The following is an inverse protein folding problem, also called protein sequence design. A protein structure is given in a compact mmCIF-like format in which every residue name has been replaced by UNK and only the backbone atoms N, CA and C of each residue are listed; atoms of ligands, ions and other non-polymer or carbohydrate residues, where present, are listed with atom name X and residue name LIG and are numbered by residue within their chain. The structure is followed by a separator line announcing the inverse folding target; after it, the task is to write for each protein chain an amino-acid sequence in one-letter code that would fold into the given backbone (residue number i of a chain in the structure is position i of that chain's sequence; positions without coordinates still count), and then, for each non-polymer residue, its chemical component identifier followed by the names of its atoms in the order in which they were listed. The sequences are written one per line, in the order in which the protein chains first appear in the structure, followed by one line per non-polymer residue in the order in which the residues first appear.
data_IF_304369198764
#
_entry.id   IF_304369198764
#
_cell.length_a   1.000
_cell.length_b   1.000
_cell.length_c   1.000
_cell.angle_alpha   90.00
_cell.angle_beta   90.00
_cell.angle_gamma   90.00
#
_symmetry.space_group_name_H-M   'P 1'
#
loop_
_entity.id
_entity.type
_entity.pdbx_description
1 polymer ?
#
# COMPACT_ATOMS: atom_id res chain seq x y z
N UNK A 1 -36.30 5.11 -51.45
CA UNK A 1 -35.45 5.85 -52.61
C UNK A 1 -34.52 5.53 -52.63
N UNK A 2 -33.80 4.26 -53.46
CA UNK A 2 -32.47 3.57 -53.78
C UNK A 2 -31.93 2.78 -52.31
N UNK A 3 -31.29 1.58 -53.20
CA UNK A 3 -31.37 0.67 -53.30
C UNK A 3 -30.27 -0.08 -54.05
N UNK A 4 -30.02 -1.73 -53.73
CA UNK A 4 -29.03 -2.72 -54.61
C UNK A 4 -27.31 -2.51 -54.01
N UNK A 5 -26.91 -4.02 -52.83
CA UNK A 5 -26.87 -4.85 -53.49
C UNK A 5 -25.10 -5.84 -53.31
N UNK A 6 -24.46 -5.71 -52.89
CA UNK A 6 -23.16 -7.13 -53.59
C UNK A 6 -23.97 -8.49 -52.91
N UNK A 7 -23.48 -8.67 -53.71
CA UNK A 7 -23.32 -10.86 -53.86
C UNK A 7 -22.14 -10.88 -52.91
N UNK A 8 -22.34 -12.53 -52.51
CA UNK A 8 -21.39 -13.50 -52.85
C UNK A 8 -21.75 -14.47 -53.39
N UNK A 9 -21.58 -15.36 -54.26
CA UNK A 9 -22.08 -16.48 -55.24
C UNK A 9 -20.91 -17.61 -55.05
N UNK A 10 -21.65 -18.87 -54.84
CA UNK A 10 -20.89 -20.51 -54.81
C UNK A 10 -19.81 -20.88 -53.52
N UNK A 11 -20.26 -22.32 -53.35
CA UNK A 11 -21.18 -23.37 -53.20
C UNK A 11 -21.24 -24.13 -52.40
N UNK A 12 -22.39 -24.70 -52.39
CA UNK A 12 -22.78 -25.91 -51.24
C UNK A 12 -21.93 -27.49 -50.70
N UNK A 13 -22.26 -28.20 -50.09
CA UNK A 13 -23.12 -28.80 -49.52
C UNK A 13 -23.38 -28.47 -47.72
N UNK A 14 -24.87 -28.54 -47.69
CA UNK A 14 -24.83 -28.19 -45.54
C UNK A 14 -24.97 -30.46 -45.65
N UNK A 15 -24.60 -30.63 -44.56
CA UNK A 15 -24.75 -31.69 -43.69
C UNK A 15 -24.98 -31.42 -42.08
N UNK A 16 -25.62 -31.95 -41.18
CA UNK A 16 -25.78 -30.97 -39.82
C UNK A 16 -25.17 -31.46 -38.64
N UNK A 17 -24.07 -30.62 -38.31
CA UNK A 17 -23.47 -30.47 -37.16
C UNK A 17 -24.13 -29.74 -36.24
N UNK A 18 -24.29 -30.24 -35.03
CA UNK A 18 -25.00 -29.84 -33.88
C UNK A 18 -24.64 -28.46 -32.89
N UNK A 19 -25.21 -27.59 -32.86
CA UNK A 19 -25.20 -26.54 -31.85
C UNK A 19 -24.30 -26.82 -30.99
N UNK A 20 -23.07 -26.28 -30.53
CA UNK A 20 -22.51 -26.13 -29.69
C UNK A 20 -21.74 -24.91 -29.83
N UNK A 21 -22.41 -23.53 -29.38
CA UNK A 21 -21.62 -22.42 -29.07
C UNK A 21 -21.01 -22.49 -27.59
N UNK A 22 -19.94 -22.84 -27.66
CA UNK A 22 -19.18 -22.77 -26.13
C UNK A 22 -18.59 -21.31 -26.56
N UNK A 23 -19.39 -20.14 -26.20
CA UNK A 23 -19.12 -18.99 -25.78
C UNK A 23 -17.93 -19.11 -24.52
N UNK A 24 -17.01 -18.57 -24.94
CA UNK A 24 -15.95 -18.62 -23.82
C UNK A 24 -15.15 -17.30 -23.08
N UNK A 25 -16.47 -16.35 -22.87
CA UNK A 25 -17.12 -15.26 -22.05
C UNK A 25 -17.60 -15.55 -20.42
N UNK A 26 -17.57 -16.75 -20.07
CA UNK A 26 -17.82 -17.89 -18.89
C UNK A 26 -16.50 -18.26 -18.10
N UNK A 27 -15.56 -17.17 -17.91
CA UNK A 27 -14.82 -17.25 -16.51
C UNK A 27 -14.56 -15.99 -15.97
N UNK A 28 -15.42 -14.76 -16.06
CA UNK A 28 -15.02 -14.03 -15.46
C UNK A 28 -16.63 -13.57 -14.87
N UNK A 29 -17.74 -14.10 -14.38
CA UNK A 29 -19.14 -13.99 -13.76
C UNK A 29 -18.47 -14.38 -12.23
N UNK A 30 -17.61 -15.16 -12.23
CA UNK A 30 -17.94 -16.24 -10.66
C UNK A 30 -17.10 -15.10 -9.17
N UNK A 31 -17.07 -13.78 -9.55
CA UNK A 31 -17.07 -13.19 -8.12
C UNK A 31 -18.07 -11.72 -8.08
N UNK A 32 -19.44 -11.87 -8.86
CA UNK A 32 -19.80 -11.27 -7.95
C UNK A 32 -20.29 -11.46 -6.71
N UNK A 33 -19.94 -11.11 -5.63
CA UNK A 33 -20.30 -11.21 -4.31
C UNK A 33 -21.60 -10.98 -4.14
N UNK A 34 -22.81 -11.21 -4.30
CA UNK A 34 -23.98 -11.86 -3.67
C UNK A 34 -23.87 -10.57 -1.94
N UNK A 35 -24.74 -9.46 -2.02
CA UNK A 35 -24.64 -8.52 -0.94
C UNK A 35 -25.11 -9.66 0.49
N UNK A 36 -25.49 -10.45 0.30
CA UNK A 36 -26.08 -11.66 0.81
C UNK A 36 -25.06 -12.76 1.50
N UNK A 37 -23.91 -12.54 0.59
CA UNK A 37 -22.91 -13.50 1.01
C UNK A 37 -21.61 -12.69 1.54
N UNK A 38 -21.87 -11.77 2.29
CA UNK A 38 -21.35 -10.91 3.10
C UNK A 38 -20.68 -11.67 4.40
N UNK A 39 -19.35 -12.44 4.48
CA UNK A 39 -18.71 -13.17 5.19
C UNK A 39 -19.27 -12.45 6.71
N UNK A 40 -19.52 -13.71 7.35
CA UNK A 40 -20.27 -12.95 8.91
C UNK A 40 -19.24 -12.25 9.38
N UNK A 41 -19.75 -10.78 9.36
CA UNK A 41 -19.08 -9.38 10.15
C UNK A 41 -18.26 -10.05 11.21
N UNK A 42 -16.93 -10.08 11.60
CA UNK A 42 -15.97 -10.39 12.15
C UNK A 42 -16.89 -10.64 13.48
N UNK A 43 -17.22 -12.04 13.50
CA UNK A 43 -17.66 -12.54 15.33
C UNK A 43 -16.49 -12.20 16.52
N UNK A 44 -17.24 -11.26 17.15
CA UNK A 44 -17.14 -10.73 18.49
C UNK A 44 -16.13 -11.89 19.64
N UNK A 45 -15.52 -12.82 18.84
CA UNK A 45 -15.14 -14.12 19.80
C UNK A 45 -13.64 -14.23 19.36
N UNK A 46 -13.11 -13.64 18.25
CA UNK A 46 -11.19 -14.09 18.13
C UNK A 46 -10.55 -13.07 19.22
N UNK A 47 -10.32 -14.23 20.00
CA UNK A 47 -8.54 -13.79 20.84
C UNK A 47 -7.93 -13.05 19.64
N UNK A 48 -7.23 -11.81 19.40
CA UNK A 48 -6.37 -10.97 18.67
C UNK A 48 -5.37 -11.64 19.36
N UNK A 49 -4.15 -12.43 18.29
CA UNK A 49 -2.75 -13.15 18.78
C UNK A 49 -1.83 -12.42 19.19
N UNK A 50 -2.53 -10.58 19.29
CA UNK A 50 -1.71 -9.50 19.84
C UNK A 50 -1.85 -9.10 20.71
N UNK A 51 -0.65 -8.96 21.74
CA UNK A 51 -0.53 -7.91 22.75
C UNK A 51 -1.14 -6.44 22.75
N UNK A 52 -0.72 -5.83 21.49
CA UNK A 52 -0.76 -4.85 20.84
C UNK A 52 -0.47 -4.09 19.75
N UNK A 53 -0.97 -3.74 19.16
CA UNK A 53 -0.20 -2.94 17.76
C UNK A 53 0.48 -1.61 17.74
N UNK A 54 1.62 -1.32 16.71
CA UNK A 54 2.46 -0.19 17.12
C UNK A 54 2.52 -0.42 15.28
N UNK A 55 1.87 1.23 15.06
CA UNK A 55 1.37 1.74 13.62
C UNK A 55 2.60 3.02 13.04
N UNK A 56 3.24 2.98 12.28
CA UNK A 56 4.26 3.87 11.98
C UNK A 56 3.96 4.64 11.06
N UNK A 57 3.76 5.97 11.02
CA UNK A 57 2.88 6.89 10.24
C UNK A 57 1.50 6.03 9.13
N UNK A 58 0.93 5.63 9.60
CA UNK A 58 -0.52 4.95 9.37
C UNK A 58 -1.01 6.07 8.48
N UNK A 59 -1.25 5.74 7.16
CA UNK A 59 -1.98 6.30 5.86
C UNK A 59 -3.53 5.62 6.15
N UNK A 60 -4.22 6.31 7.47
CA UNK A 60 -5.80 6.13 8.14
C UNK A 60 -6.65 7.32 7.78
N UNK A 61 -7.50 7.64 7.01
CA UNK A 61 -8.57 7.97 7.11
C UNK A 61 -9.97 8.08 6.72
N UNK A 62 -10.78 8.92 7.20
CA UNK A 62 -12.12 8.22 7.15
C UNK A 62 -12.71 9.16 5.36
N UNK A 63 -13.55 8.45 4.97
CA UNK A 63 -14.65 8.54 3.33
C UNK A 63 -14.63 10.21 3.85
N UNK A 64 -15.39 10.97 4.73
CA UNK A 64 -15.49 12.03 5.35
C UNK A 64 -14.22 13.11 4.55
N UNK A 65 -13.37 12.82 5.79
CA UNK A 65 -11.89 13.36 5.26
C UNK A 65 -11.44 13.79 4.40
N UNK A 66 -11.51 12.44 3.60
CA UNK A 66 -11.13 12.18 1.82
C UNK A 66 -12.05 13.23 1.16
N UNK A 67 -13.19 13.06 1.47
CA UNK A 67 -14.20 14.01 0.23
C UNK A 67 -14.00 15.60 0.95
N UNK A 68 -13.62 15.70 2.09
CA UNK A 68 -13.29 17.75 2.38
C UNK A 68 -12.14 17.80 1.99
N UNK A 69 -10.86 17.00 1.11
CA UNK A 69 -9.87 17.14 0.99
C UNK A 69 -9.63 16.94 -0.25
N UNK A 70 -10.49 16.35 -1.15
CA UNK A 70 -10.40 15.61 -2.20
C UNK A 70 -9.48 16.01 -3.17
N UNK A 71 -9.86 17.14 -3.79
CA UNK A 71 -8.58 18.11 -4.78
C UNK A 71 -7.40 18.19 -4.89
N UNK A 72 -7.07 18.09 -3.46
CA UNK A 72 -5.39 18.23 -2.32
C UNK A 72 -5.26 16.67 -2.98
N UNK A 73 -5.72 15.75 -2.28
CA UNK A 73 -5.00 14.37 -2.15
C UNK A 73 -5.16 14.11 -3.83
N UNK A 74 -6.39 13.72 -4.61
CA UNK A 74 -6.53 13.40 -6.12
C UNK A 74 -5.05 13.73 -6.86
N UNK A 75 -5.00 15.22 -6.34
CA UNK A 75 -3.60 15.93 -6.96
C UNK A 75 -2.27 15.23 -6.58
N UNK A 76 -1.49 15.10 -5.38
CA UNK A 76 -0.87 14.34 -4.57
C UNK A 76 -1.07 12.99 -5.21
N UNK A 77 -1.76 11.93 -5.41
CA UNK A 77 -2.05 10.50 -5.17
C UNK A 77 -0.95 10.96 -6.94
N UNK A 78 -2.40 11.47 -8.41
CA UNK A 78 -1.95 11.52 -9.46
C UNK A 78 0.22 11.96 -9.72
N UNK A 79 0.19 12.91 -8.70
CA UNK A 79 1.64 13.13 -8.38
C UNK A 79 2.19 11.99 -8.13
N UNK A 80 2.14 11.60 -7.84
CA UNK A 80 2.81 10.40 -7.00
C UNK A 80 3.04 9.20 -7.86
N UNK A 81 1.77 9.05 -8.82
CA UNK A 81 1.53 7.70 -9.92
C UNK A 81 2.71 8.22 -10.82
N UNK A 82 2.55 9.36 -11.35
CA UNK A 82 3.21 9.73 -12.62
C UNK A 82 4.57 9.74 -11.96
N UNK A 83 5.00 10.22 -11.25
CA UNK A 83 6.33 10.25 -10.33
C UNK A 83 6.84 9.03 -10.64
N UNK A 84 6.51 7.95 -9.75
CA UNK A 84 6.73 6.80 -10.18
C UNK A 84 6.72 5.95 -11.13
N UNK A 85 5.72 6.54 -11.82
CA UNK A 85 5.46 5.41 -13.27
C UNK A 85 7.08 5.77 -14.51
N UNK A 86 7.65 6.90 -14.37
CA UNK A 86 8.42 8.05 -15.27
C UNK A 86 9.58 7.62 -14.30
N UNK A 87 10.02 7.17 -13.21
CA UNK A 87 11.55 7.02 -12.54
C UNK A 87 12.18 5.80 -13.01
N UNK A 88 13.17 6.37 -13.49
CA UNK A 88 14.51 5.10 -13.74
C UNK A 88 14.41 4.32 -12.43
N UNK A 89 14.82 3.18 -13.62
CA UNK A 89 14.32 1.84 -12.45
C UNK A 89 15.60 0.77 -12.90
N UNK A 90 16.66 1.35 -14.03
CA UNK A 90 17.46 0.39 -14.32
C UNK A 90 18.78 0.88 -14.40
N UNK A 91 19.81 0.22 -14.04
CA UNK A 91 21.42 0.63 -13.96
C UNK A 91 22.16 -0.46 -14.27
N UNK A 92 23.97 0.35 -14.98
CA UNK A 92 24.37 -0.57 -15.43
C UNK A 92 25.22 -1.14 -14.41
N UNK A 93 25.16 -1.26 -13.67
CA UNK A 93 25.82 -1.72 -11.82
C UNK A 93 24.79 -1.32 -10.74
N UNK A 94 25.14 -2.28 -9.51
CA UNK A 94 24.56 -1.93 -8.10
C UNK A 94 25.40 -0.18 -7.65
N UNK A 95 26.55 -0.06 -8.12
CA UNK A 95 27.23 1.09 -7.46
C UNK A 95 26.71 2.30 -8.67
N UNK A 96 26.28 2.04 -9.53
CA UNK A 96 25.83 3.21 -10.37
C UNK A 96 24.34 3.84 -9.62
N UNK A 97 23.46 2.71 -9.62
CA UNK A 97 22.61 2.85 -9.11
C UNK A 97 22.45 3.34 -7.43
N UNK A 98 23.36 2.70 -6.86
CA UNK A 98 23.85 3.55 -5.14
C UNK A 98 23.80 5.11 -5.43
N UNK A 99 24.92 5.44 -6.53
CA UNK A 99 25.25 7.04 -6.70
C UNK A 99 24.15 7.70 -7.56
N UNK A 100 23.00 7.07 -7.87
CA UNK A 100 22.39 7.65 -8.75
C UNK A 100 21.07 8.20 -7.74
N UNK A 101 20.87 6.86 -6.82
CA UNK A 101 19.54 7.20 -5.80
C UNK A 101 20.22 8.14 -4.51
N UNK A 102 21.10 8.31 -4.48
CA UNK A 102 21.78 9.23 -2.90
C UNK A 102 21.18 10.36 -3.47
N UNK A 103 21.47 11.25 -4.81
CA UNK A 103 21.20 12.50 -5.02
C UNK A 103 19.98 13.36 -5.34
N UNK A 104 18.76 11.98 -4.88
CA UNK A 104 17.53 12.57 -5.31
C UNK A 104 16.45 12.13 -3.84
N UNK A 105 15.44 12.91 -3.94
CA UNK A 105 14.72 12.25 -2.95
C UNK A 105 13.61 11.52 -3.48
N UNK A 106 12.90 10.58 -2.96
CA UNK A 106 13.23 10.64 -1.77
C UNK A 106 14.23 9.54 -0.89
N UNK A 107 15.05 9.21 -1.64
CA UNK A 107 16.15 8.46 -1.46
C UNK A 107 17.82 9.13 -0.95
N UNK A 108 17.59 10.29 -1.23
CA UNK A 108 18.85 11.43 -0.46
C UNK A 108 19.01 11.42 1.02
N UNK A 109 17.07 11.17 1.70
CA UNK A 109 16.69 11.76 2.13
C UNK A 109 17.02 10.45 3.77
N UNK A 110 17.30 9.32 3.25
CA UNK A 110 17.24 8.03 3.71
C UNK A 110 18.57 7.93 5.08
N UNK A 111 19.14 6.52 5.31
CA UNK A 111 19.88 6.85 6.47
C UNK A 111 20.61 5.84 5.01
N UNK A 112 22.01 5.84 5.34
CA UNK A 112 23.07 5.32 4.27
C UNK A 112 22.96 3.92 4.26
N UNK A 113 22.83 3.11 6.05
CA UNK A 113 22.89 1.89 5.96
C UNK A 113 21.08 1.67 5.76
N UNK A 114 20.47 2.10 5.49
CA UNK A 114 19.12 1.46 4.68
C UNK A 114 18.96 2.12 2.90
N UNK A 115 19.79 2.76 2.69
CA UNK A 115 20.08 2.64 1.16
C UNK A 115 21.10 1.45 0.60
N UNK A 116 22.04 1.26 1.78
CA UNK A 116 22.52 0.03 0.96
C UNK A 116 22.15 -1.20 1.15
N UNK A 117 20.96 -1.74 2.44
CA UNK A 117 20.39 -2.77 1.96
C UNK A 117 19.42 -2.36 1.34
N UNK A 118 19.05 -1.78 0.59
CA UNK A 118 17.77 -0.97 -0.79
C UNK A 118 18.63 -1.56 -1.71
N UNK A 119 19.52 -1.46 -1.39
CA UNK A 119 20.36 -1.48 -2.94
C UNK A 119 20.79 -3.25 -3.11
N UNK A 120 21.10 -3.76 -2.24
CA UNK A 120 21.46 -5.21 -1.69
C UNK A 120 20.20 -5.92 -2.07
N UNK A 121 19.16 -5.55 -1.72
CA UNK A 121 18.02 -6.51 -1.38
C UNK A 121 16.77 -6.16 -2.46
N UNK A 122 16.73 -4.79 -2.86
CA UNK A 122 15.66 -3.78 -3.71
C UNK A 122 16.19 -4.04 -5.27
N UNK A 123 17.34 -4.12 -5.48
CA UNK A 123 17.58 -4.99 -6.88
C UNK A 123 17.64 -5.99 -7.13
N UNK A 124 17.52 -6.35 -8.60
CA UNK A 124 17.84 -8.24 -9.22
C UNK A 124 18.39 -7.46 -10.43
N UNK A 125 19.46 -8.69 -10.60
CA UNK A 125 20.16 -8.44 -12.02
C UNK A 125 19.26 -8.95 -13.02
N UNK A 126 19.11 -7.93 -14.21
CA UNK A 126 18.24 -7.46 -15.23
C UNK A 126 18.17 -8.93 -16.25
N UNK A 127 17.70 -9.39 -16.99
CA UNK A 127 17.53 -10.18 -18.44
C UNK A 127 18.15 -10.09 -19.42
N UNK A 128 18.87 -8.76 -19.57
CA UNK A 128 20.02 -8.02 -20.29
C UNK A 128 21.25 -8.75 -19.96
N UNK A 129 22.27 -8.75 -21.16
CA UNK A 129 23.15 -9.67 -20.77
C UNK A 129 24.39 -8.10 -19.78
N UNK A 130 25.28 -8.65 -18.90
CA UNK A 130 26.10 -8.04 -18.36
C UNK A 130 25.60 -7.66 -16.66
N UNK A 131 26.81 -6.50 -15.84
CA UNK A 131 26.07 -6.89 -14.73
C UNK A 131 24.84 -5.86 -14.71
N UNK A 132 24.19 -5.05 -15.68
CA UNK A 132 22.50 -4.40 -15.87
C UNK A 132 22.16 -5.09 -14.43
N UNK A 133 21.54 -4.17 -13.61
CA UNK A 133 20.29 -4.16 -12.33
C UNK A 133 18.96 -3.24 -12.78
N UNK A 134 17.97 -3.74 -12.20
CA UNK A 134 16.78 -2.99 -12.15
C UNK A 134 15.94 -3.36 -10.70
N UNK A 135 15.35 -2.70 -10.64
CA UNK A 135 13.83 -2.66 -9.52
C UNK A 135 13.19 -4.58 -9.03
N UNK A 136 13.27 -4.94 -8.15
CA UNK A 136 12.54 -5.93 -7.65
C UNK A 136 11.33 -5.58 -7.70
N UNK A 137 10.52 -4.71 -7.25
CA UNK A 137 9.81 -4.05 -7.56
C UNK A 137 9.23 -3.47 -8.91
N UNK A 138 8.77 -3.84 -9.62
CA UNK A 138 7.97 -3.10 -10.86
C UNK A 138 7.72 -1.52 -10.59
N UNK A 139 7.86 -0.98 -11.46
CA UNK A 139 7.74 0.60 -11.16
C UNK A 139 6.06 0.81 -11.40
N UNK A 140 5.76 -0.02 -12.25
CA UNK A 140 4.35 0.20 -12.83
C UNK A 140 3.50 -0.30 -11.88
N UNK A 141 4.28 -1.46 -11.13
CA UNK A 141 2.94 -1.87 -10.27
C UNK A 141 2.86 -0.93 -8.81
N UNK A 142 3.76 -0.57 -8.66
CA UNK A 142 4.12 0.43 -7.52
C UNK A 142 3.18 1.22 -7.87
N UNK A 143 3.26 2.07 -9.14
CA UNK A 143 2.89 2.78 -9.62
C UNK A 143 1.36 2.77 -9.24
N UNK A 144 0.72 1.86 -9.87
CA UNK A 144 -0.65 1.33 -9.73
C UNK A 144 -1.55 1.30 -8.24
N UNK A 145 -0.65 0.82 -7.43
CA UNK A 145 -0.65 0.45 -6.03
C UNK A 145 -1.51 2.35 -5.69
N UNK A 146 -1.02 3.25 -5.80
CA UNK A 146 -1.40 4.22 -5.12
C UNK A 146 -2.51 4.92 -5.85
N UNK A 147 -3.05 4.30 -6.70
CA UNK A 147 -4.66 4.63 -7.01
C UNK A 147 -5.82 4.12 -6.38
N UNK A 148 -4.92 2.82 -5.30
CA UNK A 148 -6.22 2.60 -4.56
C UNK A 148 -6.46 2.97 -3.22
N UNK A 149 -7.74 3.94 -3.01
CA UNK A 149 -7.97 4.94 -1.71
C UNK A 149 -8.85 3.88 -0.94
N UNK A 150 -9.33 2.55 -1.02
CA UNK A 150 -10.11 1.88 -0.55
C UNK A 150 -9.77 1.56 0.78
N UNK A 151 -8.10 0.75 0.97
CA UNK A 151 -7.68 0.79 2.23
C UNK A 151 -7.15 1.69 3.07
N UNK A 152 -7.69 2.95 2.88
CA UNK A 152 -7.37 4.22 3.44
C UNK A 152 -9.06 4.45 4.32
N UNK A 153 -10.06 4.03 4.25
CA UNK A 153 -11.26 4.07 4.28
C UNK A 153 -11.41 2.81 5.24
N UNK A 154 -11.38 1.73 4.57
CA UNK A 154 -11.16 -0.24 5.46
C UNK A 154 -10.18 0.33 6.75
N UNK A 155 -9.25 0.73 6.28
CA UNK A 155 -8.03 0.84 7.93
C UNK A 155 -8.81 1.91 8.91
N UNK A 156 -9.47 2.95 8.75
CA UNK A 156 -10.39 3.92 9.44
C UNK A 156 -11.26 3.28 10.12
N UNK A 157 -12.07 2.07 9.57
CA UNK A 157 -13.16 1.32 10.31
C UNK A 157 -12.78 0.62 11.36
N UNK A 158 -11.61 -0.48 10.81
CA UNK A 158 -10.61 -1.31 11.81
C UNK A 158 -9.89 -0.70 12.72
N UNK A 159 -9.39 0.71 12.63
CA UNK A 159 -9.10 1.21 13.49
C UNK A 159 -9.99 1.61 14.78
N UNK A 160 -11.18 2.17 14.24
CA UNK A 160 -12.39 1.99 15.37
C UNK A 160 -12.30 1.08 16.56
N UNK A 161 -12.84 -0.41 15.81
CA UNK A 161 -12.76 -1.52 16.21
C UNK A 161 -11.48 -2.09 17.14
N UNK A 162 -10.81 -1.78 16.50
CA UNK A 162 -9.43 -2.71 17.24
C UNK A 162 -8.81 -1.63 18.60
N UNK A 163 -8.98 -0.17 18.25
CA UNK A 163 -9.08 0.66 19.85
C UNK A 163 -9.42 0.14 20.74
N UNK A 164 -10.49 -0.85 20.85
CA UNK A 164 -11.69 -1.38 21.89
C UNK A 164 -10.80 -3.18 22.24
N UNK A 165 -10.65 -3.74 21.27
CA UNK A 165 -9.83 -5.07 21.53
C UNK A 165 -8.12 -5.20 21.96
N UNK A 166 -7.50 -4.34 21.68
CA UNK A 166 -6.03 -4.04 21.47
C UNK A 166 -5.24 -2.92 21.72
N UNK A 167 -4.34 -2.42 22.63
CA UNK A 167 -4.04 -1.01 22.72
C UNK A 167 -2.85 -0.78 21.03
N UNK A 168 -3.81 0.14 20.77
CA UNK A 168 -3.21 1.02 19.95
C UNK A 168 -2.11 1.93 19.79
N UNK A 169 -0.47 1.97 19.44
CA UNK A 169 0.18 2.68 19.52
C UNK A 169 0.52 3.50 18.08
N UNK A 170 0.59 5.00 18.45
CA UNK A 170 0.80 5.53 16.77
C UNK A 170 2.47 6.36 17.07
N UNK A 171 2.90 5.95 15.68
CA UNK A 171 4.26 6.47 15.89
C UNK A 171 4.47 7.75 14.59
N UNK A 172 4.34 8.76 14.63
CA UNK A 172 4.84 9.95 13.71
C UNK A 172 6.11 10.12 13.23
N UNK A 173 6.31 10.91 12.26
CA UNK A 173 7.51 11.72 12.10
C UNK A 173 7.55 13.22 12.04
N UNK A 174 8.32 14.15 12.96
CA UNK A 174 8.33 14.97 13.36
C UNK A 174 8.59 16.14 12.22
N UNK A 175 8.56 15.84 10.97
CA UNK A 175 8.32 16.56 9.50
C UNK A 175 7.69 16.41 8.66
N UNK A 176 7.06 17.54 8.42
CA UNK A 176 5.78 17.15 7.32
C UNK A 176 6.28 17.42 5.70
N UNK A 177 6.68 16.46 5.52
CA UNK A 177 7.13 16.46 4.21
C UNK A 177 6.44 15.65 3.03
N UNK A 178 5.21 15.33 3.73
CA UNK A 178 4.43 14.37 2.91
C UNK A 178 2.71 15.14 3.25
N UNK A 179 2.92 15.80 1.39
CA UNK A 179 1.73 17.00 1.91
C UNK A 179 0.11 16.25 1.75
N UNK A 180 -0.22 14.81 1.24
CA UNK A 180 -1.16 14.47 1.48
C UNK A 180 -1.36 14.09 2.75
N UNK A 181 -0.71 14.06 3.95
CA UNK A 181 -1.25 14.00 5.05
C UNK A 181 -0.91 14.98 6.30
N UNK A 182 -1.55 16.21 6.43
CA UNK A 182 -1.62 16.85 7.29
C UNK A 182 -1.31 16.94 8.53
N UNK A 183 -0.82 17.52 9.32
CA UNK A 183 -1.10 17.83 11.01
C UNK A 183 -2.28 17.75 11.38
N UNK A 184 -2.93 18.39 10.89
CA UNK A 184 -4.32 18.39 11.23
C UNK A 184 -5.05 16.98 11.16
N UNK A 185 -5.28 16.19 9.82
CA UNK A 185 -5.73 15.39 9.44
C UNK A 185 -4.80 14.11 10.54
N UNK A 186 -3.56 14.02 10.22
CA UNK A 186 -2.95 13.20 11.70
C UNK A 186 -3.63 13.34 12.79
N UNK A 187 -4.06 14.63 13.41
CA UNK A 187 -4.99 14.53 14.79
C UNK A 187 -6.24 14.31 14.48
N UNK A 188 -6.61 14.36 13.41
CA UNK A 188 -8.03 13.76 13.40
C UNK A 188 -8.30 12.19 13.29
N UNK A 189 -7.56 11.99 12.90
CA UNK A 189 -7.46 10.53 13.18
C UNK A 189 -7.52 9.85 15.17
N UNK A 190 -7.26 10.79 15.85
CA UNK A 190 -7.45 10.68 16.94
C UNK A 190 -9.32 11.29 17.33
N UNK A 191 -9.79 10.58 17.85
CA UNK A 191 -11.39 10.66 18.35
C UNK A 191 -11.57 10.00 19.66
N UNK A 192 -13.15 10.26 19.96
CA UNK A 192 -13.65 9.59 21.27
C UNK A 192 -13.73 7.91 20.55
N UNK A 193 -13.79 8.02 19.36
CA UNK A 193 -14.35 6.02 18.68
C UNK A 193 -12.91 5.67 18.65
N UNK A 194 -11.77 6.55 17.95
CA UNK A 194 -10.15 6.02 17.49
C UNK A 194 -9.21 6.74 18.95
N UNK A 195 -9.07 5.83 20.03
CA UNK A 195 -8.66 6.46 20.98
C UNK A 195 -7.41 5.41 21.18
N UNK A 196 -6.15 5.79 20.42
CA UNK A 196 -4.80 4.97 20.58
C UNK A 196 -4.23 4.75 22.12
N UNK A 197 -3.35 3.96 22.74
CA UNK A 197 -3.13 4.04 23.57
C UNK A 197 -2.02 4.76 23.85
N UNK A 198 -1.36 5.22 22.71
CA UNK A 198 -0.24 6.29 22.73
C UNK A 198 -0.11 6.66 21.29
N UNK A 199 0.26 8.35 21.02
CA UNK A 199 1.05 9.07 20.14
C UNK A 199 2.07 9.42 20.54
N UNK A 200 3.37 9.05 19.63
CA UNK A 200 4.87 8.97 19.80
C UNK A 200 4.91 9.65 18.31
N UNK A 201 6.04 10.98 18.01
CA UNK A 201 6.77 11.28 17.17
C UNK A 201 8.39 11.21 17.51
N UNK A 202 8.73 10.71 16.16
CA UNK A 202 10.19 10.51 15.85
C UNK A 202 10.60 12.33 15.50
N UNK A 203 11.58 12.85 15.61
CA UNK A 203 12.25 14.10 15.38
C UNK A 203 13.39 13.61 14.37
N UNK A 204 13.03 14.93 13.37
CA UNK A 204 13.99 14.79 12.14
C UNK A 204 13.89 14.10 11.53
N UNK A 205 12.30 12.94 11.35
CA UNK A 205 12.31 12.30 10.57
C UNK A 205 10.81 12.60 9.77
N UNK A 206 10.23 12.33 8.59
CA UNK A 206 9.46 12.80 7.97
C UNK A 206 8.36 11.57 7.49
N UNK A 207 7.66 11.27 6.77
CA UNK A 207 6.63 10.22 6.29
C UNK A 207 7.52 8.74 5.78
N UNK A 208 8.41 8.95 5.65
CA UNK A 208 9.60 7.21 5.46
C UNK A 208 10.40 7.35 6.87
N UNK A 209 9.59 7.21 8.20
CA UNK A 209 10.57 7.52 9.56
C UNK A 209 11.40 6.11 9.37
N UNK A 210 11.21 4.62 9.24
CA UNK A 210 11.79 3.65 9.22
C UNK A 210 13.29 3.22 8.32
N UNK A 211 12.93 4.73 7.08
CA UNK A 211 14.09 4.66 6.20
C UNK A 211 15.23 5.80 6.66
N UNK A 212 14.26 6.65 7.41
CA UNK A 212 15.06 7.69 7.66
C UNK A 212 15.78 8.31 9.02
N UNK A 213 15.21 7.61 9.96
CA UNK A 213 15.32 7.55 11.69
C UNK A 213 15.52 6.32 12.29
N UNK A 214 16.17 5.29 11.44
CA UNK A 214 15.78 3.82 12.47
C UNK A 214 16.22 3.44 13.57
N UNK A 215 17.01 4.43 13.95
CA UNK A 215 17.99 4.49 15.36
C UNK A 215 16.86 4.67 16.44
N UNK A 216 16.23 6.24 16.03
CA UNK A 216 15.32 7.23 16.45
C UNK A 216 13.96 6.26 16.87
N UNK A 217 13.39 5.68 15.56
CA UNK A 217 12.47 4.68 15.63
C UNK A 217 12.18 3.27 16.71
N UNK A 218 13.62 2.77 17.00
CA UNK A 218 14.19 1.91 17.80
C UNK A 218 13.77 2.32 18.68
N UNK A 219 14.25 3.20 19.27
CA UNK A 219 14.33 4.16 20.49
C UNK A 219 12.71 4.22 20.82
N UNK A 220 11.92 5.13 20.41
CA UNK A 220 10.29 5.09 20.47
C UNK A 220 9.74 3.70 20.60
N UNK A 221 10.01 2.80 20.08
CA UNK A 221 9.48 1.38 19.75
C UNK A 221 10.45 0.54 21.05
N UNK A 222 11.04 0.47 21.21
CA UNK A 222 11.45 0.44 22.77
C UNK A 222 10.86 1.07 23.98
N UNK A 223 10.61 2.15 24.00
CA UNK A 223 9.99 2.67 24.88
C UNK A 223 8.63 2.43 25.06
N UNK A 224 7.88 2.06 24.38
CA UNK A 224 6.26 1.86 24.15
C UNK A 224 6.72 0.03 24.56
N UNK A 225 7.63 -0.38 23.56
CA UNK A 225 7.60 -2.16 24.13
C UNK A 225 7.47 -2.10 26.03
N UNK A 226 8.28 -1.27 26.48
CA UNK A 226 8.49 -1.11 28.17
C UNK A 226 6.92 -0.69 28.84
N UNK A 227 5.92 -0.73 27.87
CA UNK A 227 4.33 -0.19 28.72
C UNK A 227 3.43 -1.16 28.27
N UNK A 228 3.91 -2.04 27.01
CA UNK A 228 3.01 -3.36 26.85
C UNK A 228 3.03 -4.35 27.65
N UNK A 229 1.89 -4.80 28.28
CA UNK A 229 2.29 -5.73 29.71
C UNK A 229 1.82 -6.95 28.05
N UNK A 230 3.06 -7.59 28.29
CA UNK A 230 3.19 -8.94 27.70
C UNK A 230 3.21 -10.07 28.81
N UNK A 231 1.89 -10.99 28.65
CA UNK A 231 1.76 -11.89 29.64
C UNK A 231 3.09 -12.64 29.60
N UNK A 232 4.11 -12.82 30.93
CA UNK A 232 4.57 -14.30 30.93
C UNK A 232 3.89 -15.31 31.12
N UNK A 233 3.74 -16.37 29.60
CA UNK A 233 3.38 -17.53 29.13
C UNK A 233 4.53 -18.45 30.19
N UNK A 234 4.98 -18.68 31.13
CA UNK A 234 5.66 -19.63 31.62
C UNK A 234 5.67 -20.79 30.74
N UNK A 235 6.36 -20.87 29.84
CA UNK A 235 6.74 -22.23 28.82
C UNK A 235 6.76 -23.52 29.72
N UNK A 236 5.92 -24.07 29.78
CA UNK A 236 6.12 -25.45 30.26
C UNK A 236 6.99 -26.00 30.01
N UNK A 237 8.29 -26.24 30.05
CA UNK A 237 9.41 -27.11 30.12
C UNK A 237 9.08 -28.67 30.63
#
# INVERSE_FOLDING_TARGET
MASLAYRSRNGHPQSPISSNLVSTTTAWSQWVIHPEQALPKYAHEAHLPFAATIIVEPTILTKEMFLETYEERIAGIRKTEEYTARRRDTWASREEAIASLKTRAPWSTWDERVLQKYIQHGLVNSDRAGDTVTLKCPKLLESASYADVDGLFESAYAFEELCRDVPIHIVWGGKHDFASFSTELKKALVTDRRVPASVSTVPGAGHMVPLQQPDRLADTLGAILDTVPIPYTQAKL
#
